data_IF_892942232785
#
_entry.id   IF_892942232785
#
_cell.length_a   1.000
_cell.length_b   1.000
_cell.length_c   1.000
_cell.angle_alpha   90.00
_cell.angle_beta   90.00
_cell.angle_gamma   90.00
#
_symmetry.space_group_name_H-M   'P 1'
#
loop_
_entity.id
_entity.type
_entity.pdbx_description
1 polymer ?
#
# COMPACT_ATOMS: atom_id res chain seq x y z
N UNK A 1 -19.51 2.97 -1.80
CA UNK A 1 -19.11 1.84 -2.05
C UNK A 1 -17.31 2.11 -1.11
N UNK A 2 -16.96 1.86 0.15
CA UNK A 2 -15.59 1.96 0.23
C UNK A 2 -14.84 1.74 -0.96
N UNK A 3 -13.85 2.21 -0.92
CA UNK A 3 -12.37 1.54 -2.03
C UNK A 3 -11.40 0.95 -1.06
N UNK A 4 -10.65 -0.06 -1.58
CA UNK A 4 -9.96 -1.01 -0.70
C UNK A 4 -8.50 -1.28 -1.95
N UNK A 5 -7.56 -1.41 -0.95
CA UNK A 5 -6.90 -2.35 -2.08
C UNK A 5 -5.93 -3.47 -1.28
N UNK A 6 -5.87 -4.62 -2.26
CA UNK A 6 -5.13 -5.83 -1.79
C UNK A 6 -3.66 -6.07 -2.49
N UNK A 7 -2.98 -7.16 -2.01
CA UNK A 7 -1.63 -7.04 -3.08
C UNK A 7 -1.66 -8.55 -2.54
N UNK A 8 -1.64 -9.09 -3.93
CA UNK A 8 -1.06 -10.82 -3.64
C UNK A 8 -0.05 -10.94 -3.65
N UNK A 9 0.80 -11.16 -2.71
CA UNK A 9 2.00 -11.45 -1.98
C UNK A 9 2.83 -12.55 -2.53
N UNK A 10 2.04 -13.97 -3.19
CA UNK A 10 2.64 -14.90 -3.65
C UNK A 10 2.98 -14.28 -5.35
N UNK A 11 2.53 -13.13 -5.84
CA UNK A 11 2.57 -12.50 -7.05
C UNK A 11 3.88 -11.66 -7.32
N UNK A 12 4.22 -11.79 -6.19
CA UNK A 12 5.34 -9.73 -5.97
C UNK A 12 6.31 -10.88 -6.35
N UNK A 13 6.96 -10.30 -7.61
CA UNK A 13 8.63 -10.71 -7.52
C UNK A 13 9.45 -9.23 -7.36
N UNK A 14 9.21 -8.04 -6.02
CA UNK A 14 9.81 -7.77 -5.83
C UNK A 14 10.82 -6.58 -7.17
N UNK A 15 9.95 -6.39 -7.98
CA UNK A 15 10.44 -5.82 -9.11
C UNK A 15 10.81 -3.54 -8.91
N UNK A 16 9.67 -3.49 -7.56
CA UNK A 16 9.70 -2.08 -7.17
C UNK A 16 9.21 -1.30 -8.19
N UNK A 17 8.59 -1.44 -9.28
CA UNK A 17 8.03 -0.63 -10.34
C UNK A 17 7.14 0.18 -9.53
N UNK A 18 6.28 -0.48 -8.83
CA UNK A 18 4.93 0.35 -7.74
C UNK A 18 5.40 1.55 -6.91
N UNK A 19 6.81 1.16 -6.40
CA UNK A 19 7.49 2.47 -5.64
C UNK A 19 7.30 3.59 -6.51
N UNK A 20 8.86 3.33 -7.79
CA UNK A 20 9.07 4.42 -9.31
C UNK A 20 7.75 4.90 -9.66
N UNK A 21 6.28 4.27 -10.01
CA UNK A 21 5.57 4.72 -10.50
C UNK A 21 4.40 5.78 -9.06
N UNK A 22 4.59 5.03 -8.11
CA UNK A 22 3.81 6.14 -7.05
C UNK A 22 4.81 7.18 -6.69
N UNK A 23 5.98 7.41 -6.73
CA UNK A 23 6.93 8.60 -6.69
C UNK A 23 6.77 9.43 -8.12
N UNK A 24 6.80 8.76 -8.72
CA UNK A 24 6.25 9.65 -10.44
C UNK A 24 5.00 10.26 -10.28
N UNK A 25 3.87 9.52 -9.45
CA UNK A 25 2.53 10.43 -9.77
C UNK A 25 2.14 11.43 -8.90
N UNK A 26 3.11 11.03 -7.72
CA UNK A 26 3.21 12.08 -6.19
C UNK A 26 3.86 13.37 -6.33
N UNK A 27 4.66 13.06 -7.47
CA UNK A 27 5.96 14.25 -7.53
C UNK A 27 6.49 14.26 -6.27
N UNK A 28 6.90 12.67 -6.24
CA UNK A 28 7.29 12.77 -4.86
C UNK A 28 9.04 12.62 -5.18
N UNK A 29 10.26 13.11 -4.14
CA UNK A 29 11.48 12.83 -4.28
C UNK A 29 12.36 11.80 -4.78
N UNK A 30 12.94 11.39 -5.94
CA UNK A 30 12.91 9.91 -6.62
C UNK A 30 14.14 9.51 -5.24
N UNK A 31 14.68 8.32 -5.47
CA UNK A 31 15.58 7.39 -4.70
C UNK A 31 17.26 8.54 -5.61
N UNK A 32 17.86 8.76 -4.53
CA UNK A 32 19.46 9.30 -4.74
C UNK A 32 19.89 7.87 -5.18
N UNK A 33 20.52 7.98 -6.17
CA UNK A 33 21.43 7.21 -7.03
C UNK A 33 22.54 6.75 -6.39
N UNK A 34 22.99 7.49 -5.45
CA UNK A 34 24.20 7.49 -4.75
C UNK A 34 23.85 8.66 -3.39
N UNK A 35 23.20 7.77 -2.30
CA UNK A 35 23.09 8.85 -1.63
C UNK A 35 24.11 9.41 -0.61
N UNK A 36 24.70 10.73 -0.80
CA UNK A 36 25.52 11.46 0.15
C UNK A 36 24.87 10.76 1.57
N UNK A 37 25.61 10.41 2.32
CA UNK A 37 25.50 10.39 3.92
C UNK A 37 25.19 10.97 4.32
N UNK A 38 23.72 11.00 4.50
CA UNK A 38 22.94 11.86 5.40
C UNK A 38 21.83 12.37 5.11
N UNK A 39 21.25 12.41 3.33
CA UNK A 39 20.33 12.87 2.36
C UNK A 39 19.18 12.02 2.97
N UNK A 40 17.75 12.44 3.66
CA UNK A 40 16.66 11.17 3.55
C UNK A 40 16.04 11.15 2.37
N UNK A 41 15.52 10.03 1.99
CA UNK A 41 15.19 9.11 1.10
C UNK A 41 13.54 10.27 1.27
N UNK A 42 13.34 10.70 0.06
CA UNK A 42 11.95 10.84 -0.01
C UNK A 42 10.62 10.09 0.38
N UNK A 43 9.54 10.29 0.67
CA UNK A 43 8.78 9.67 1.16
C UNK A 43 8.32 8.35 -0.03
N UNK A 44 8.14 7.20 0.87
CA UNK A 44 7.78 5.98 0.13
C UNK A 44 6.12 5.24 0.22
N UNK A 45 5.35 5.58 -0.58
CA UNK A 45 3.71 5.40 0.38
C UNK A 45 3.25 4.21 -0.39
N UNK A 46 4.14 2.97 -1.10
CA UNK A 46 3.86 1.80 -0.74
C UNK A 46 5.80 1.58 -1.12
N UNK A 47 5.94 0.43 0.17
CA UNK A 47 7.42 0.24 0.01
C UNK A 47 7.31 -1.45 0.10
N UNK A 48 8.60 -1.94 -0.62
CA UNK A 48 8.89 -3.69 -0.91
C UNK A 48 9.72 -4.15 0.37
N UNK A 49 9.42 -4.79 1.26
CA UNK A 49 10.33 -5.45 2.06
C UNK A 49 11.06 -6.96 1.68
N UNK A 50 11.74 -7.42 1.07
CA UNK A 50 12.31 -8.51 1.12
C UNK A 50 12.27 -9.19 2.17
N UNK A 51 11.98 -10.58 2.67
CA UNK A 51 11.96 -11.43 3.82
C UNK A 51 12.70 -12.35 3.37
N UNK A 52 13.14 -13.12 4.28
CA UNK A 52 14.40 -13.88 3.99
C UNK A 52 15.71 -13.90 3.28
N UNK A 53 16.34 -14.69 2.39
CA UNK A 53 16.30 -15.98 2.29
C UNK A 53 16.06 -16.58 3.83
N UNK A 54 15.26 -17.23 3.92
CA UNK A 54 15.36 -18.61 5.12
C UNK A 54 15.69 -20.27 3.97
N UNK A 55 16.16 -21.21 4.95
CA UNK A 55 16.33 -22.27 4.65
C UNK A 55 15.02 -23.11 5.34
N UNK A 56 14.43 -24.14 4.32
CA UNK A 56 13.64 -24.88 5.50
C UNK A 56 13.28 -25.86 4.02
N UNK A 57 13.15 -27.36 4.77
CA UNK A 57 13.20 -28.50 4.15
C UNK A 57 14.15 -28.62 2.96
N UNK A 58 15.52 -28.28 3.00
CA UNK A 58 16.75 -27.66 2.69
C UNK A 58 16.14 -27.19 0.87
N UNK A 59 15.07 -26.43 0.99
CA UNK A 59 14.66 -25.25 -0.02
C UNK A 59 15.15 -23.49 0.69
N UNK A 60 15.44 -22.91 -0.65
CA UNK A 60 15.22 -21.48 -0.11
C UNK A 60 14.35 -20.62 -0.27
N UNK A 61 13.66 -20.38 0.62
CA UNK A 61 12.37 -19.60 0.31
C UNK A 61 12.96 -17.71 0.75
N UNK A 62 12.33 -17.24 -0.11
CA UNK A 62 12.31 -15.33 -0.52
C UNK A 62 11.17 -15.30 -0.70
N UNK A 63 10.90 -13.89 -0.37
CA UNK A 63 9.34 -13.34 -0.86
C UNK A 63 9.45 -12.18 -0.26
N UNK A 64 8.35 -11.26 -1.10
CA UNK A 64 8.51 -9.90 -1.02
C UNK A 64 7.10 -9.59 -0.06
N UNK A 65 7.19 -8.33 0.45
CA UNK A 65 6.22 -8.05 1.38
C UNK A 65 5.79 -6.61 0.99
N UNK A 66 4.87 -5.87 0.14
CA UNK A 66 4.76 -5.16 -0.09
C UNK A 66 3.78 -4.27 1.15
N UNK A 67 4.06 -3.19 1.78
CA UNK A 67 3.27 -2.75 2.68
C UNK A 67 2.75 -1.26 2.33
N UNK A 68 1.67 -0.80 2.89
CA UNK A 68 1.48 0.78 2.18
C UNK A 68 0.02 0.89 3.12
N UNK A 69 -0.55 1.82 3.20
CA UNK A 69 -2.04 2.14 3.68
C UNK A 69 -2.90 1.27 3.47
N UNK A 70 -3.68 0.62 3.70
CA UNK A 70 -4.94 -0.16 3.52
C UNK A 70 -6.34 0.40 4.09
N UNK A 71 -5.97 1.80 4.24
CA UNK A 71 -7.28 2.44 4.58
C UNK A 71 -8.13 1.73 5.63
N UNK A 72 -8.01 1.55 6.99
CA UNK A 72 -8.61 0.62 7.62
C UNK A 72 -10.16 1.68 8.15
N UNK A 73 -11.65 0.66 7.95
CA UNK A 73 -12.00 1.20 8.75
C UNK A 73 -12.45 2.10 9.63
N UNK A 74 -11.96 1.92 10.95
CA UNK A 74 -11.64 2.02 12.26
C UNK A 74 -10.22 2.46 12.12
N UNK A 75 -9.53 3.91 11.27
CA UNK A 75 -8.38 4.36 11.00
C UNK A 75 -7.77 4.70 12.22
N UNK A 76 -7.03 3.61 13.24
CA UNK A 76 -6.52 4.76 14.93
C UNK A 76 -5.55 6.34 14.39
N UNK A 77 -5.12 6.06 13.02
CA UNK A 77 -4.44 7.13 12.66
C UNK A 77 -5.04 9.10 12.83
N UNK A 78 -6.40 8.74 12.17
CA UNK A 78 -7.08 9.35 12.17
C UNK A 78 -7.21 10.15 13.89
N UNK A 79 -7.77 9.14 14.82
CA UNK A 79 -7.86 9.03 16.10
C UNK A 79 -6.81 9.88 17.21
N UNK A 80 -5.99 9.28 16.73
CA UNK A 80 -4.44 9.78 17.24
C UNK A 80 -3.74 11.36 16.42
N UNK A 81 -4.86 12.18 15.15
CA UNK A 81 -3.67 13.00 15.22
C UNK A 81 -5.00 14.23 15.63
N UNK A 82 -3.77 14.84 16.93
CA UNK A 82 -3.84 15.80 16.84
C UNK A 82 -4.44 17.56 16.54
N UNK A 83 -4.07 17.37 15.38
CA UNK A 83 -4.62 18.30 14.67
C UNK A 83 -5.54 18.24 13.59
N UNK A 84 -6.15 16.75 13.80
CA UNK A 84 -7.04 17.07 12.76
C UNK A 84 -6.74 16.74 11.27
N UNK A 85 -5.13 16.62 10.56
CA UNK A 85 -5.43 16.51 9.91
C UNK A 85 -5.45 15.18 8.54
N UNK A 86 -5.85 14.44 9.30
CA UNK A 86 -5.93 13.20 8.89
C UNK A 86 -8.03 12.90 8.93
N UNK A 87 -8.29 12.83 7.65
CA UNK A 87 -9.94 12.29 7.72
C UNK A 87 -10.24 11.13 6.92
N UNK A 88 -11.14 11.02 6.57
CA UNK A 88 -11.69 9.93 5.82
C UNK A 88 -12.65 10.81 4.87
N UNK A 89 -12.42 10.71 3.65
CA UNK A 89 -13.03 10.86 2.24
C UNK A 89 -15.04 10.14 2.72
N UNK A 90 -16.10 10.57 2.24
CA UNK A 90 -17.01 10.64 2.72
C UNK A 90 -17.33 9.29 1.92
N UNK A 91 -17.12 9.44 0.67
CA UNK A 91 -17.29 9.12 -0.40
C UNK A 91 -17.01 7.81 -0.54
N UNK A 92 -15.66 7.55 -0.80
CA UNK A 92 -14.73 6.69 -1.49
C UNK A 92 -14.22 5.89 -0.09
N UNK A 93 -14.41 6.52 1.13
CA UNK A 93 -13.68 5.48 2.31
C UNK A 93 -12.09 5.86 2.55
N UNK A 94 -11.15 6.77 1.52
CA UNK A 94 -9.94 6.44 1.57
C UNK A 94 -9.52 7.31 2.47
N UNK A 95 -8.41 7.23 3.59
CA UNK A 95 -8.09 7.87 4.65
C UNK A 95 -7.21 8.96 3.58
N UNK A 96 -7.33 10.23 4.27
CA UNK A 96 -6.16 11.56 3.43
C UNK A 96 -5.91 12.35 4.09
N UNK A 97 -5.10 13.43 3.59
CA UNK A 97 -3.91 14.03 4.77
C UNK A 97 -4.23 15.39 3.81
N UNK A 98 -4.72 16.81 4.98
CA UNK A 98 -4.63 17.81 4.80
C UNK A 98 -3.34 18.38 5.03
N UNK A 99 -2.64 18.83 4.10
CA UNK A 99 -1.26 19.25 4.23
C UNK A 99 -0.90 20.48 4.82
N UNK A 100 -2.04 21.37 4.80
CA UNK A 100 -2.00 22.89 5.66
C UNK A 100 -1.94 22.53 7.31
N UNK A 101 -3.11 21.63 7.78
CA UNK A 101 -3.31 20.99 8.89
C UNK A 101 -1.95 20.31 9.66
N UNK A 102 -1.87 19.45 8.45
CA UNK A 102 -0.28 19.23 9.40
C UNK A 102 0.93 19.62 10.37
N UNK A 103 1.40 19.16 11.39
CA UNK A 103 2.13 19.47 12.23
C UNK A 103 3.46 18.82 11.90
N UNK A 104 3.06 17.77 11.47
CA UNK A 104 4.21 16.54 11.45
C UNK A 104 4.52 15.71 12.93
N UNK A 105 3.65 16.03 13.74
CA UNK A 105 4.01 15.38 15.41
C UNK A 105 4.05 14.03 15.31
N UNK A 106 4.00 13.04 14.85
CA UNK A 106 4.08 11.70 14.09
C UNK A 106 3.79 10.52 14.77
N UNK A 107 2.18 11.19 15.63
CA UNK A 107 1.62 10.55 16.43
C UNK A 107 0.77 9.05 15.68
N UNK A 108 0.49 9.67 14.26
CA UNK A 108 -0.11 8.98 13.23
C UNK A 108 0.98 7.45 13.34
N UNK A 109 1.78 7.70 13.12
CA UNK A 109 3.05 6.72 12.56
C UNK A 109 2.98 5.52 13.64
N UNK A 110 2.90 6.17 15.12
CA UNK A 110 3.18 5.34 16.57
C UNK A 110 1.64 4.51 16.43
N UNK A 111 1.19 4.67 16.04
CA UNK A 111 -0.53 3.68 16.35
C UNK A 111 -0.71 3.34 15.00
N UNK A 112 0.11 3.38 13.82
CA UNK A 112 0.04 2.65 12.65
C UNK A 112 0.23 1.34 12.85
N UNK A 113 -0.12 -0.20 12.45
CA UNK A 113 0.34 -1.19 12.82
C UNK A 113 1.18 -1.37 11.83
N UNK A 114 0.51 -0.87 10.57
CA UNK A 114 1.78 -0.98 8.84
C UNK A 114 2.52 0.27 8.88
N UNK A 115 3.02 1.16 9.83
CA UNK A 115 3.99 2.09 9.65
C UNK A 115 3.58 2.66 8.53
N UNK A 116 2.42 2.83 8.02
CA UNK A 116 2.27 3.48 6.51
C UNK A 116 2.27 4.99 6.49
N UNK A 117 2.37 5.51 7.38
CA UNK A 117 2.56 7.04 7.82
C UNK A 117 4.57 7.25 7.21
N UNK A 118 4.59 8.31 6.68
CA UNK A 118 5.73 8.89 5.70
C UNK A 118 6.04 10.13 6.01
N UNK A 119 6.92 10.59 6.75
CA UNK A 119 7.56 12.04 6.56
C UNK A 119 8.60 12.31 5.83
N UNK A 120 8.24 14.03 5.30
CA UNK A 120 9.40 14.31 4.60
C UNK A 120 9.22 15.73 4.56
N UNK A 121 10.58 16.52 4.87
CA UNK A 121 10.20 18.07 4.90
C UNK A 121 9.21 18.42 6.04
N UNK A 122 8.82 17.95 7.26
CA UNK A 122 8.22 18.02 8.40
C UNK A 122 6.61 17.71 8.04
N UNK A 123 6.34 17.31 6.86
CA UNK A 123 5.15 16.73 6.76
C UNK A 123 4.83 15.08 6.70
N UNK A 124 3.47 14.90 6.96
CA UNK A 124 2.76 13.64 6.34
C UNK A 124 2.76 13.36 5.15
N UNK A 125 3.25 12.35 4.62
CA UNK A 125 2.39 11.62 3.03
C UNK A 125 2.16 10.30 3.77
N UNK A 126 0.88 9.97 3.20
CA UNK A 126 0.09 9.03 3.07
C UNK A 126 -0.53 8.35 1.83
N UNK A 127 -0.50 7.33 1.51
CA UNK A 127 -0.96 6.45 0.15
C UNK A 127 -2.60 7.14 0.68
N UNK A 128 -3.30 7.95 -1.17
CA UNK A 128 -4.36 8.38 -0.83
C UNK A 128 -4.96 7.44 -2.33
N UNK A 129 -4.68 6.46 -2.71
CA UNK A 129 -5.25 5.80 -3.68
C UNK A 129 -5.38 5.67 -5.00
N UNK A 130 -4.44 7.15 -4.83
CA UNK A 130 -4.51 8.08 -6.45
C UNK A 130 -6.04 8.41 -6.79
N UNK A 131 -6.80 9.23 -5.81
CA UNK A 131 -8.13 9.64 -5.66
C UNK A 131 -8.13 10.08 -6.89
N UNK A 132 -7.53 10.95 -7.21
CA UNK A 132 -7.50 11.82 -8.55
C UNK A 132 -7.76 10.84 -10.15
N UNK A 133 -7.31 9.11 -9.95
CA UNK A 133 -7.57 8.79 -10.86
C UNK A 133 -8.44 7.48 -11.06
N UNK A 134 -9.18 7.47 -9.83
CA UNK A 134 -10.75 6.79 -9.15
C UNK A 134 -11.44 7.37 -9.96
N UNK A 135 -11.94 7.03 -10.65
CA UNK A 135 -13.39 7.41 -11.99
C UNK A 135 -14.78 8.01 -10.62
N UNK A 136 -14.83 9.28 -10.69
CA UNK A 136 -16.10 9.91 -10.60
C UNK A 136 -17.23 8.94 -10.83
N UNK A 137 -18.37 9.12 -10.00
CA UNK A 137 -19.56 7.87 -10.81
C UNK A 137 -20.04 8.20 -12.29
N UNK A 138 -19.88 7.17 -12.89
CA UNK A 138 -20.21 7.44 -14.36
C UNK A 138 -19.08 7.21 -15.16
N UNK A 139 -17.65 7.33 -14.89
CA UNK A 139 -16.55 7.75 -15.64
C UNK A 139 -15.66 6.30 -15.62
N UNK A 140 -14.88 6.17 -16.83
CA UNK A 140 -14.18 4.85 -16.84
C UNK A 140 -13.19 4.71 -16.28
N UNK A 141 -13.09 3.50 -15.02
CA UNK A 141 -12.10 3.15 -14.03
C UNK A 141 -10.90 3.71 -14.50
N UNK A 142 -9.94 4.50 -14.26
CA UNK A 142 -8.08 4.47 -14.05
C UNK A 142 -7.74 3.60 -13.26
N UNK A 143 -6.76 2.98 -13.49
CA UNK A 143 -5.86 2.01 -12.39
C UNK A 143 -4.78 3.06 -11.84
N UNK A 144 -4.94 2.89 -10.37
CA UNK A 144 -3.34 3.54 -9.44
C UNK A 144 -2.37 3.59 -10.29
N UNK A 145 -1.65 3.98 -10.32
CA UNK A 145 -0.46 4.59 -10.31
C UNK A 145 0.57 2.77 -10.18
N UNK A 146 0.48 2.33 -9.15
CA UNK A 146 0.89 1.21 -8.48
C UNK A 146 0.92 0.12 -9.00
N UNK A 147 -0.81 0.11 -9.65
CA UNK A 147 -1.50 -1.03 -9.53
C UNK A 147 -1.25 -1.27 -11.36
N UNK A 148 -1.29 -0.10 -12.36
CA UNK A 148 -1.08 0.27 -13.44
C UNK A 148 0.55 -0.46 -13.74
N UNK A 149 1.48 -0.11 -12.70
CA UNK A 149 3.15 -0.25 -13.20
C UNK A 149 3.52 -1.72 -12.86
N UNK A 150 2.10 -2.68 -12.09
CA UNK A 150 2.76 -3.76 -11.68
C UNK A 150 2.80 -5.14 -12.77
N UNK A 151 3.85 -5.34 -12.92
CA UNK A 151 4.11 -6.45 -14.58
C UNK A 151 3.30 -7.68 -13.89
N UNK A 152 3.68 -8.14 -12.53
CA UNK A 152 3.13 -9.40 -11.69
C UNK A 152 1.61 -9.21 -11.41
N UNK A 153 0.55 -8.34 -11.80
CA UNK A 153 -0.27 -8.22 -11.21
C UNK A 153 -0.63 -8.28 -10.16
N UNK A 154 -0.09 -7.86 -9.09
CA UNK A 154 -0.02 -8.61 -7.36
C UNK A 154 -0.77 -7.47 -6.47
N UNK A 155 -1.21 -5.98 -7.19
CA UNK A 155 -1.68 -4.73 -6.68
C UNK A 155 -2.87 -4.78 -7.23
N UNK A 156 -3.99 -4.75 -6.61
CA UNK A 156 -5.52 -4.44 -7.19
C UNK A 156 -5.93 -3.78 -6.23
N UNK A 157 -6.99 -2.75 -6.56
CA UNK A 157 -7.83 -1.87 -6.13
C UNK A 157 -8.96 -1.75 -6.62
N UNK A 158 -10.03 -1.95 -5.64
CA UNK A 158 -11.46 -1.95 -6.29
C UNK A 158 -12.03 -1.20 -4.83
N UNK A 159 -13.66 -1.64 -5.38
CA UNK A 159 -14.39 -1.54 -4.15
C UNK A 159 -14.55 -2.95 -2.59
N UNK A 160 -14.69 -2.26 -2.12
CA UNK A 160 -14.06 -3.54 -0.86
C UNK A 160 -15.40 -4.98 -1.54
N UNK A 161 -16.13 -5.26 -1.90
CA UNK A 161 -16.86 -5.91 -2.58
C UNK A 161 -16.32 -6.89 -3.10
N UNK A 162 -15.38 -5.84 -4.65
CA UNK A 162 -14.59 -6.24 -5.45
C UNK A 162 -13.59 -7.04 -5.35
N UNK A 163 -13.07 -6.60 -3.94
CA UNK A 163 -11.34 -6.90 -3.26
C UNK A 163 -12.07 -8.23 -2.53
N UNK A 164 -12.93 -8.36 -1.53
CA UNK A 164 -13.49 -9.72 -1.06
C UNK A 164 -13.68 -10.29 -1.50
N UNK A 165 -14.58 -10.70 -3.05
CA UNK A 165 -14.75 -11.58 -3.82
C UNK A 165 -13.42 -12.21 -4.35
N UNK A 166 -12.31 -11.52 -4.43
CA UNK A 166 -11.02 -11.71 -5.49
C UNK A 166 -9.93 -12.20 -3.96
N UNK A 167 -10.16 -12.40 -2.77
CA UNK A 167 -9.86 -12.69 -1.76
C UNK A 167 -10.36 -14.12 -1.20
N UNK A 168 -11.57 -14.11 -1.33
CA UNK A 168 -12.34 -15.62 -1.51
C UNK A 168 -12.10 -16.18 -2.61
N UNK A 169 -11.99 -15.80 -3.54
CA UNK A 169 -11.48 -16.55 -4.53
C UNK A 169 -10.13 -17.25 -4.55
N UNK A 170 -9.05 -16.11 -3.90
CA UNK A 170 -7.31 -16.65 -3.73
C UNK A 170 -7.52 -17.85 -2.92
N UNK A 171 -8.35 -18.02 -1.47
CA UNK A 171 -8.24 -18.53 -0.45
C UNK A 171 -8.88 -19.76 -0.71
N UNK A 172 -10.06 -20.19 -1.87
CA UNK A 172 -10.03 -21.35 -1.98
C UNK A 172 -9.46 -22.20 -3.03
N UNK A 173 -8.83 -21.11 -4.07
CA UNK A 173 -7.91 -21.61 -4.88
C UNK A 173 -6.39 -22.26 -3.68
N UNK A 174 -6.14 -21.70 -2.90
CA UNK A 174 -5.45 -21.97 -2.12
C UNK A 174 -5.27 -23.36 -0.72
N UNK A 175 -6.71 -23.53 -0.41
CA UNK A 175 -7.34 -24.76 0.13
C UNK A 175 -7.02 -25.66 -0.90
N UNK A 176 -7.67 -25.65 -1.93
CA UNK A 176 -7.74 -26.65 -2.84
C UNK A 176 -6.22 -27.61 -3.49
N UNK A 177 -5.35 -26.75 -3.28
CA UNK A 177 -3.75 -26.83 -3.35
C UNK A 177 -3.01 -27.78 -2.26
N UNK A 178 -3.62 -27.42 -1.52
CA UNK A 178 -3.23 -28.10 0.04
C UNK A 178 -3.78 -29.21 0.35
N UNK A 179 -4.94 -29.63 -0.10
CA UNK A 179 -5.75 -30.49 -0.17
C UNK A 179 -5.10 -31.42 -1.21
N UNK A 180 -4.61 -31.38 -2.51
CA UNK A 180 -3.90 -32.16 -3.45
C UNK A 180 -2.03 -32.53 -2.45
N UNK A 181 -1.91 -31.45 -1.74
CA UNK A 181 -0.54 -31.81 -0.98
C UNK A 181 -0.24 -32.96 0.00
N UNK A 182 -1.64 -32.93 0.74
CA UNK A 182 -1.76 -33.48 1.90
C UNK A 182 -1.81 -35.13 1.45
N UNK A 183 -2.60 -35.19 0.04
CA UNK A 183 -3.02 -36.45 -0.45
C UNK A 183 -2.26 -37.34 -1.22
N UNK A 184 -1.31 -36.74 -1.03
CA UNK A 184 0.32 -37.40 -1.70
C UNK A 184 1.19 -37.94 -0.88
#
# INVERSE_FOLDING_TARGET
>A
MPWAIWVDRDKCIGCYSCIVACKLEHNLPPYPVHPPLGNPQGPELIRVHRVGPHIRDEEIHQHFQPVLCVHCPDAPCIEACLCSAIYKDIETGITLVDQDECTGCKSCLEVCPYGAPQFYDGKLYLCDLCIHRLGQRGRERRYTACEAACPARAIHVGTTDEISAMMGKKAAERAGKEEKRIGQ
#
